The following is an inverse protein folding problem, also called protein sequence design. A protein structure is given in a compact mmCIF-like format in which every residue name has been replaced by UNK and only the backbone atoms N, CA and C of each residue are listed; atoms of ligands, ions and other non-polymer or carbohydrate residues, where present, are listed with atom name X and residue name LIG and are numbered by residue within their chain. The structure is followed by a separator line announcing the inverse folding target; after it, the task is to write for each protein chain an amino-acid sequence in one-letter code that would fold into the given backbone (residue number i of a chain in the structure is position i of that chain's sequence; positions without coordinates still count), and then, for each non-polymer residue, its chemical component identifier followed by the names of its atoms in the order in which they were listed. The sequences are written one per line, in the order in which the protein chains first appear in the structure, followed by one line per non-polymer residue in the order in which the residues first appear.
data_IF_196981095858
#
_entry.id   IF_196981095858
#
_cell.length_a   1.000
_cell.length_b   1.000
_cell.length_c   1.000
_cell.angle_alpha   90.00
_cell.angle_beta   90.00
_cell.angle_gamma   90.00
#
_symmetry.space_group_name_H-M   'P 1'
#
loop_
_entity.id
_entity.type
_entity.pdbx_description
1 polymer ?
#
# COMPACT_ATOMS: atom_id res chain seq x y z
N UNK A 1 -10.84 -7.52 -22.69
CA UNK A 1 -11.37 -8.50 -21.22
C UNK A 1 -10.12 -9.11 -20.23
N UNK A 2 -9.51 -10.02 -20.98
CA UNK A 2 -8.53 -10.65 -20.47
C UNK A 2 -7.04 -10.19 -20.16
N UNK A 3 -6.72 -8.84 -21.12
CA UNK A 3 -5.94 -8.22 -20.78
C UNK A 3 -5.91 -7.24 -19.72
N UNK A 4 -7.03 -6.17 -19.42
CA UNK A 4 -7.19 -5.56 -18.40
C UNK A 4 -7.43 -6.45 -16.92
N UNK A 5 -7.59 -7.80 -17.10
CA UNK A 5 -7.38 -8.68 -16.15
C UNK A 5 -5.91 -8.73 -15.50
N UNK A 6 -5.32 -9.19 -16.67
CA UNK A 6 -4.13 -9.33 -16.32
C UNK A 6 -3.24 -8.03 -15.77
N UNK A 7 -3.41 -7.15 -16.21
CA UNK A 7 -2.76 -5.70 -16.05
C UNK A 7 -3.34 -5.26 -14.66
N UNK A 8 -4.35 -5.43 -13.96
CA UNK A 8 -4.81 -5.77 -12.89
C UNK A 8 -4.43 -6.24 -11.78
N UNK A 9 -4.00 -7.83 -11.91
CA UNK A 9 -3.43 -8.96 -11.62
C UNK A 9 -1.71 -7.96 -10.88
N UNK A 10 -0.96 -7.81 -12.44
CA UNK A 10 0.16 -7.33 -12.18
C UNK A 10 0.42 -6.15 -11.26
N UNK A 11 -0.71 -5.38 -11.54
CA UNK A 11 -0.27 -4.17 -10.58
C UNK A 11 -0.56 -4.46 -9.18
N UNK A 12 -1.83 -4.86 -8.86
CA UNK A 12 -1.75 -5.85 -7.43
C UNK A 12 -0.38 -6.23 -6.62
N UNK A 13 0.27 -6.97 -7.87
CA UNK A 13 1.52 -7.86 -7.17
C UNK A 13 2.89 -6.57 -6.90
N UNK A 14 2.29 -5.59 -7.91
CA UNK A 14 3.40 -4.26 -7.57
C UNK A 14 3.68 -3.85 -6.29
N UNK A 15 1.69 -3.60 -5.95
CA UNK A 15 1.68 -3.32 -4.66
C UNK A 15 1.66 -3.72 -3.63
N UNK A 16 1.74 -5.02 -3.30
CA UNK A 16 2.03 -6.24 -2.55
C UNK A 16 4.07 -6.15 -2.42
N UNK A 17 4.29 -5.64 -3.51
CA UNK A 17 6.00 -5.66 -2.94
C UNK A 17 6.28 -4.90 -2.83
N UNK A 18 5.92 -3.07 -3.52
CA UNK A 18 6.42 -1.59 -2.29
C UNK A 18 5.54 -1.61 -1.22
N UNK A 19 4.54 -2.64 -0.57
CA UNK A 19 4.26 -2.50 0.58
C UNK A 19 4.64 -3.30 1.39
N UNK A 20 5.26 -4.39 1.08
CA UNK A 20 6.37 -5.08 2.03
C UNK A 20 7.76 -4.74 1.44
N UNK A 21 8.20 -3.93 0.81
CA UNK A 21 9.32 -3.01 0.89
C UNK A 21 9.31 -1.95 2.20
N UNK A 22 8.26 -1.29 1.73
CA UNK A 22 8.02 -0.13 2.99
C UNK A 22 8.05 -0.95 3.93
N UNK A 23 7.97 -1.73 4.56
CA UNK A 23 7.48 -2.51 5.83
C UNK A 23 8.96 -3.03 6.04
N UNK A 24 9.58 -3.20 5.24
CA UNK A 24 11.12 -3.51 5.65
C UNK A 24 12.24 -2.39 6.09
N UNK A 25 12.12 -1.45 5.39
CA UNK A 25 12.42 0.44 5.42
C UNK A 25 11.67 0.82 6.80
N UNK A 26 10.59 0.61 7.27
CA UNK A 26 10.36 0.72 8.17
C UNK A 26 10.66 0.21 9.66
N UNK A 27 10.93 -1.06 9.56
CA UNK A 27 11.45 -2.25 10.41
C UNK A 27 13.22 -1.47 10.80
N UNK A 28 13.59 -1.36 9.36
CA UNK A 28 14.50 -0.83 9.57
C UNK A 28 14.94 0.84 10.06
N UNK A 29 14.21 1.64 9.88
CA UNK A 29 14.32 2.95 10.77
C UNK A 29 13.94 2.55 11.96
N UNK A 30 13.39 1.87 12.06
CA UNK A 30 13.04 1.80 13.81
C UNK A 30 14.05 0.46 14.36
N UNK A 31 15.07 0.45 13.61
CA UNK A 31 16.34 -0.52 14.15
C UNK A 31 17.56 0.35 14.25
N UNK A 32 17.07 1.78 13.63
CA UNK A 32 18.14 2.44 13.83
C UNK A 32 19.00 2.62 12.49
N UNK A 33 18.95 1.67 11.62
CA UNK A 33 19.64 0.93 10.36
C UNK A 33 20.00 1.60 9.71
N UNK A 34 18.48 2.57 8.85
CA UNK A 34 18.60 3.76 8.35
C UNK A 34 17.53 4.31 8.02
N UNK A 35 17.48 5.82 8.25
CA UNK A 35 17.06 6.69 8.18
C UNK A 35 16.14 7.04 7.05
N UNK A 36 14.64 6.92 6.42
CA UNK A 36 13.90 7.07 5.67
C UNK A 36 12.53 8.34 5.84
N UNK A 37 13.07 9.46 5.46
CA UNK A 37 11.90 10.40 5.43
C UNK A 37 10.87 9.90 4.50
N UNK A 38 9.90 9.41 5.07
CA UNK A 38 8.59 9.58 4.36
C UNK A 38 8.05 8.01 4.22
N UNK A 39 8.59 6.86 4.42
CA UNK A 39 8.13 5.66 4.45
C UNK A 39 6.71 5.51 4.88
N UNK A 40 6.28 5.96 5.76
CA UNK A 40 4.58 5.58 6.08
C UNK A 40 3.61 6.54 4.93
N UNK A 41 4.40 7.80 3.88
CA UNK A 41 3.72 8.56 3.10
C UNK A 41 3.74 7.31 1.92
N UNK A 42 4.93 6.90 2.10
CA UNK A 42 4.71 5.79 0.47
C UNK A 42 3.99 4.13 0.79
N UNK A 43 3.76 4.03 2.31
CA UNK A 43 3.01 3.10 2.59
C UNK A 43 1.50 2.95 2.18
N UNK A 44 1.32 4.58 2.77
CA UNK A 44 0.00 4.73 2.61
C UNK A 44 -0.85 5.25 1.51
N UNK A 45 -0.12 5.85 0.41
CA UNK A 45 -0.32 5.43 -0.95
C UNK A 45 -0.73 4.19 -1.22
N UNK A 46 0.24 3.53 -1.42
CA UNK A 46 0.26 2.01 -1.33
C UNK A 46 -0.86 1.36 -1.01
N UNK A 47 -1.22 1.70 0.22
CA UNK A 47 -2.76 0.91 0.76
C UNK A 47 -4.30 1.66 0.10
N UNK A 48 -3.90 2.88 -0.60
CA UNK A 48 -5.22 3.56 -0.62
C UNK A 48 -4.78 2.95 -2.39
N UNK A 49 -4.64 2.71 -2.74
CA UNK A 49 -4.20 2.20 -4.22
C UNK A 49 -4.60 0.92 -4.20
N UNK A 50 -4.33 -0.13 -2.94
CA UNK A 50 -4.75 -1.26 -2.69
C UNK A 50 -6.38 -1.59 -2.70
N UNK A 51 -7.24 -0.63 -1.83
CA UNK A 51 -8.27 -0.17 -1.52
C UNK A 51 -9.40 -0.18 -2.77
N UNK A 52 -8.32 0.57 -3.55
CA UNK A 52 -9.61 1.13 -5.02
C UNK A 52 -9.66 -0.51 -5.88
N UNK A 53 -8.17 -1.53 -5.94
CA UNK A 53 -8.55 -2.23 -6.59
C UNK A 53 -9.33 -3.34 -5.83
N UNK A 54 -9.72 -3.18 -4.44
CA UNK A 54 -10.70 -4.58 -3.83
C UNK A 54 -11.71 -3.80 -3.65
N UNK A 55 -11.62 -2.87 -3.92
CA UNK A 55 -13.58 -2.09 -4.12
C UNK A 55 -14.49 -3.44 -4.57
N UNK A 56 -14.34 -3.81 -5.45
CA UNK A 56 -15.13 -4.31 -6.47
C UNK A 56 -15.37 -6.39 -6.09
N UNK A 57 -14.06 -6.58 -5.06
CA UNK A 57 -14.47 -7.40 -4.86
C UNK A 57 -14.71 -7.95 -2.99
N UNK A 58 -14.83 -6.90 -2.53
CA UNK A 58 -14.80 -6.71 -0.84
C UNK A 58 -15.03 -4.90 -0.62
N UNK A 59 -16.19 -4.52 -0.17
CA UNK A 59 -16.10 -2.85 -0.70
C UNK A 59 -16.22 -2.32 0.77
N UNK A 60 -16.55 -3.58 2.11
CA UNK A 60 -16.38 -2.82 3.73
C UNK A 60 -14.42 -3.06 3.27
N UNK A 61 -13.89 -4.24 3.04
CA UNK A 61 -12.46 -4.04 3.35
C UNK A 61 -11.91 -3.18 2.53
N UNK A 62 -12.04 -2.35 1.09
CA UNK A 62 -11.46 -1.62 0.42
C UNK A 62 -11.78 -0.38 1.10
N UNK A 63 -12.77 -0.30 1.89
CA UNK A 63 -13.11 1.12 3.06
C UNK A 63 -12.20 1.26 4.58
N UNK A 64 -12.30 0.44 4.81
CA UNK A 64 -11.03 -0.42 5.63
C UNK A 64 -9.46 0.16 5.47
N UNK A 65 -9.15 -0.09 4.56
CA UNK A 65 -7.68 -0.10 3.54
C UNK A 65 -7.96 1.51 3.56
N UNK A 66 -8.67 2.08 2.97
CA UNK A 66 -8.72 3.22 2.34
C UNK A 66 -8.92 4.68 3.76
N UNK A 67 -9.57 4.45 4.47
CA UNK A 67 -9.20 4.75 5.95
C UNK A 67 -7.89 4.69 7.05
N UNK A 68 -6.98 3.59 6.10
CA UNK A 68 -6.17 3.14 7.02
C UNK A 68 -4.88 3.84 6.16
N UNK A 69 -5.37 3.78 4.53
CA UNK A 69 -4.24 4.82 4.03
C UNK A 69 -4.28 6.24 4.13
N UNK A 70 -4.89 6.73 4.67
CA UNK A 70 -5.26 8.20 4.58
C UNK A 70 -4.75 8.43 5.66
N UNK A 71 -4.77 8.21 7.01
CA UNK A 71 -4.31 8.00 8.37
C UNK A 71 -2.82 7.87 8.21
N UNK A 72 -2.32 6.71 7.41
CA UNK A 72 -0.78 6.61 7.33
C UNK A 72 0.11 7.48 6.44
N UNK A 73 -0.96 8.26 5.90
CA UNK A 73 -0.67 9.47 4.45
C UNK A 73 0.07 10.67 5.39
N UNK A 74 -1.23 11.27 6.71
CA UNK A 74 -1.26 12.34 7.32
C UNK A 74 -0.20 11.97 8.49
N UNK A 75 0.27 11.03 9.08
CA UNK A 75 1.07 10.50 9.60
C UNK A 75 2.34 10.78 9.76
N UNK A 76 3.24 10.41 8.45
CA UNK A 76 4.39 10.74 8.07
C UNK A 76 4.92 10.75 6.58
#
# INVERSE_FOLDING_TARGET
MKIARFISVLCTVLLIIVLIYGLIMMIGDFMGVTTFNNQFLIIGIAIVLLSNLFQQSKPRVSIALLIIGIILIFIG
#
